data_IF_223480201344
#
_entry.id   IF_223480201344
#
_cell.length_a   1.000
_cell.length_b   1.000
_cell.length_c   1.000
_cell.angle_alpha   90.00
_cell.angle_beta   90.00
_cell.angle_gamma   90.00
#
_symmetry.space_group_name_H-M   'P 1'
#
loop_
_entity.id
_entity.type
_entity.pdbx_description
1 polymer ?
#
# COMPACT_ATOMS: atom_id res chain seq x y z
N UNK A 1 10.24 -11.33 -29.88
CA UNK A 1 9.55 -11.45 -28.58
C UNK A 1 9.76 -10.02 -28.23
N UNK A 2 8.68 -9.50 -28.02
CA UNK A 2 8.89 -7.87 -27.81
C UNK A 2 9.06 -7.86 -26.10
N UNK A 3 10.10 -7.59 -25.69
CA UNK A 3 10.70 -7.64 -24.39
C UNK A 3 9.60 -6.31 -23.71
N UNK A 4 9.10 -6.37 -22.32
CA UNK A 4 8.75 -5.36 -21.39
C UNK A 4 9.44 -4.58 -20.69
N UNK A 5 10.27 -3.53 -21.10
CA UNK A 5 10.60 -2.65 -20.41
C UNK A 5 9.94 -2.11 -18.86
N UNK A 6 10.74 -2.60 -17.50
CA UNK A 6 10.26 -2.30 -16.47
C UNK A 6 10.88 -1.82 -15.51
N UNK A 7 10.24 -0.98 -14.45
CA UNK A 7 10.94 -0.11 -13.45
C UNK A 7 10.43 -0.70 -12.01
N UNK A 8 11.23 -0.74 -11.04
CA UNK A 8 10.98 -1.50 -10.09
C UNK A 8 11.42 -0.08 -8.60
N UNK A 9 10.98 0.46 -8.17
CA UNK A 9 11.20 1.25 -6.89
C UNK A 9 10.46 0.57 -5.64
N UNK A 10 11.55 0.44 -4.84
CA UNK A 10 11.61 -0.01 -3.72
C UNK A 10 12.11 -1.55 -4.09
N UNK A 11 13.06 -2.20 -4.62
CA UNK A 11 13.50 -3.08 -5.18
C UNK A 11 13.95 -4.27 -4.24
N UNK A 12 14.19 -3.64 -3.03
CA UNK A 12 15.25 -4.46 -1.68
C UNK A 12 13.63 -4.88 -1.09
N UNK A 13 12.68 -4.27 -1.24
CA UNK A 13 11.34 -4.90 -0.06
C UNK A 13 10.90 -5.94 -0.71
N UNK A 14 10.12 -6.26 0.43
CA UNK A 14 8.83 -7.45 0.20
C UNK A 14 8.62 -7.43 -1.23
N UNK A 15 7.76 -6.60 -1.87
CA UNK A 15 7.12 -6.46 -2.85
C UNK A 15 7.99 -6.40 -4.39
N UNK A 16 8.94 -5.09 -3.82
CA UNK A 16 10.04 -5.50 -4.71
C UNK A 16 11.00 -6.79 -5.07
N UNK A 17 10.77 -7.60 -3.95
CA UNK A 17 11.63 -8.92 -3.99
C UNK A 17 10.74 -10.04 -4.67
N UNK A 18 9.71 -10.08 -4.37
CA UNK A 18 8.55 -10.72 -4.58
C UNK A 18 7.91 -10.57 -6.39
N UNK A 19 8.33 -9.12 -6.77
CA UNK A 19 8.67 -8.61 -8.36
C UNK A 19 9.35 -9.14 -9.00
N UNK A 20 10.45 -9.49 -8.53
CA UNK A 20 11.62 -9.79 -8.94
C UNK A 20 11.80 -10.65 -9.69
N UNK A 21 10.86 -11.83 -8.39
CA UNK A 21 11.16 -13.37 -8.02
C UNK A 21 10.17 -13.91 -9.49
N UNK A 22 9.13 -13.35 -9.54
CA UNK A 22 8.27 -13.59 -10.71
C UNK A 22 8.68 -12.80 -12.20
N UNK A 23 9.64 -12.06 -12.34
CA UNK A 23 10.32 -11.67 -13.49
C UNK A 23 11.51 -13.03 -13.54
N UNK A 24 12.23 -13.12 -12.69
CA UNK A 24 13.12 -14.17 -12.94
C UNK A 24 12.35 -15.78 -13.11
N UNK A 25 10.95 -16.00 -13.08
CA UNK A 25 10.51 -17.01 -13.10
C UNK A 25 10.28 -16.76 -15.10
N UNK A 26 10.23 -15.14 -15.89
CA UNK A 26 9.94 -15.09 -16.96
C UNK A 26 10.77 -14.09 -17.53
N UNK A 27 12.41 -14.71 -17.32
CA UNK A 27 13.29 -13.12 -17.56
C UNK A 27 13.30 -13.01 -19.15
N UNK A 28 13.19 -13.95 -20.16
CA UNK A 28 13.53 -13.58 -21.46
C UNK A 28 12.59 -12.47 -21.56
N UNK A 29 11.35 -12.23 -20.94
CA UNK A 29 9.83 -11.42 -21.14
C UNK A 29 9.94 -10.23 -21.00
N UNK A 30 11.53 -9.50 -20.38
CA UNK A 30 11.52 -8.37 -19.23
C UNK A 30 12.55 -8.54 -19.26
N UNK A 31 12.66 -6.76 -19.62
CA UNK A 31 14.30 -5.70 -19.52
C UNK A 31 13.62 -4.86 -18.43
N UNK A 32 14.82 -4.84 -17.34
CA UNK A 32 14.98 -4.13 -16.00
C UNK A 32 15.37 -2.68 -16.68
N UNK A 33 14.73 -1.72 -16.56
CA UNK A 33 15.13 -0.50 -16.69
C UNK A 33 16.10 0.56 -15.59
N UNK A 34 15.16 -0.03 -14.23
CA UNK A 34 15.44 0.94 -13.49
C UNK A 34 15.32 0.15 -12.14
N UNK A 35 16.59 0.01 -11.37
CA UNK A 35 15.87 -0.38 -9.85
C UNK A 35 16.12 0.37 -8.69
N UNK A 36 15.38 0.44 -7.48
CA UNK A 36 15.68 2.24 -6.68
C UNK A 36 15.58 1.07 -5.00
N UNK A 37 16.41 1.44 -4.05
CA UNK A 37 16.57 1.17 -2.59
C UNK A 37 16.52 2.33 -2.01
N UNK A 38 16.31 2.35 -0.85
CA UNK A 38 16.54 2.87 0.29
C UNK A 38 18.41 3.76 0.50
N UNK A 39 18.53 3.10 1.35
CA UNK A 39 20.16 2.75 1.81
C UNK A 39 20.95 1.36 1.60
N UNK A 40 20.78 0.53 1.27
CA UNK A 40 20.95 -0.32 0.92
C UNK A 40 22.02 -0.60 -0.50
N UNK A 41 22.90 -0.22 -0.97
CA UNK A 41 24.00 -0.10 -1.47
C UNK A 41 24.29 -1.36 -2.13
N UNK A 42 24.50 -2.74 -0.76
CA UNK A 42 24.84 -3.89 -1.71
C UNK A 42 23.61 -4.63 -2.14
N UNK A 43 22.96 -4.79 -1.45
CA UNK A 43 21.85 -5.35 -2.53
C UNK A 43 21.23 -4.96 -2.98
N UNK A 44 21.16 -3.54 -3.54
CA UNK A 44 20.53 -3.21 -4.84
C UNK A 44 21.60 -3.21 -6.07
N UNK A 45 22.80 -3.11 -5.84
CA UNK A 45 24.00 -3.33 -6.38
C UNK A 45 24.03 -5.03 -7.33
N UNK A 46 23.28 -6.22 -6.25
CA UNK A 46 23.18 -7.51 -6.44
C UNK A 46 22.03 -7.58 -7.49
N UNK A 47 21.11 -7.27 -7.22
CA UNK A 47 20.03 -7.32 -8.02
C UNK A 47 19.63 -6.83 -9.49
N UNK A 48 20.17 -5.63 -9.22
CA UNK A 48 20.89 -4.82 -10.60
C UNK A 48 22.09 -6.12 -11.19
N UNK A 49 22.76 -6.13 -11.26
CA UNK A 49 24.16 -7.15 -11.43
C UNK A 49 22.69 -8.40 -12.19
N UNK A 50 22.41 -9.30 -11.08
CA UNK A 50 21.48 -10.27 -11.86
C UNK A 50 20.21 -10.31 -12.48
N UNK A 51 19.98 -8.55 -12.67
CA UNK A 51 18.94 -8.57 -14.03
C UNK A 51 19.41 -7.58 -14.93
N UNK A 52 20.82 -7.25 -14.90
CA UNK A 52 21.12 -6.73 -15.97
C UNK A 52 20.24 -5.14 -16.10
N UNK A 53 20.06 -4.64 -15.38
CA UNK A 53 19.85 -3.24 -15.03
C UNK A 53 19.70 -2.08 -15.69
N UNK A 54 19.19 -1.35 -16.11
CA UNK A 54 20.33 -0.61 -16.95
C UNK A 54 21.13 1.21 -15.70
N UNK A 55 19.77 0.74 -15.00
CA UNK A 55 20.29 1.59 -13.79
C UNK A 55 19.62 1.33 -12.17
N UNK A 56 20.59 1.65 -11.56
CA UNK A 56 20.48 1.55 -9.89
C UNK A 56 20.22 2.27 -9.00
N UNK A 57 19.07 3.10 -8.45
CA UNK A 57 19.44 4.24 -7.22
C UNK A 57 19.03 3.70 -6.43
N UNK A 58 19.66 4.67 -5.17
CA UNK A 58 20.05 4.75 -3.59
C UNK A 58 18.94 6.18 -3.62
N UNK A 59 18.32 5.98 -2.91
CA UNK A 59 17.85 7.18 -2.05
C UNK A 59 18.73 8.08 -1.39
N UNK A 60 19.42 7.14 -0.28
CA UNK A 60 20.08 7.88 0.37
C UNK A 60 21.73 8.11 0.19
N UNK A 61 22.10 9.64 -0.31
CA UNK A 61 23.12 10.18 -1.04
C UNK A 61 24.27 9.60 -0.20
N UNK A 62 24.52 9.18 0.93
CA UNK A 62 25.58 8.94 1.79
C UNK A 62 25.92 7.34 1.11
N UNK A 63 24.50 6.49 0.45
CA UNK A 63 25.32 5.10 0.23
C UNK A 63 25.89 5.02 -1.37
N UNK A 64 25.60 6.42 -2.51
CA UNK A 64 26.45 6.61 -3.68
C UNK A 64 27.65 6.03 -3.59
N UNK A 65 28.96 6.24 -2.85
CA UNK A 65 29.77 5.64 -3.32
C UNK A 65 30.07 4.27 -2.88
N UNK A 66 29.25 3.86 -2.07
CA UNK A 66 29.47 2.28 -2.37
C UNK A 66 28.62 1.65 -3.38
N UNK A 67 27.61 2.22 -3.84
CA UNK A 67 26.77 1.69 -4.80
C UNK A 67 27.52 1.77 -6.02
N UNK A 68 28.02 2.69 -6.36
CA UNK A 68 29.01 3.11 -8.02
C UNK A 68 30.72 2.03 -7.47
N UNK A 69 30.68 1.73 -6.45
CA UNK A 69 32.29 0.80 -6.68
C UNK A 69 31.58 -0.63 -6.64
N UNK A 70 30.24 -0.86 -6.02
CA UNK A 70 29.67 -2.13 -6.24
C UNK A 70 29.03 -2.42 -7.69
N UNK A 71 29.08 -1.75 -8.57
CA UNK A 71 28.87 -1.36 -9.97
C UNK A 71 30.12 -1.22 -10.54
N UNK A 72 31.27 -1.03 -10.70
CA UNK A 72 32.22 -1.01 -11.22
C UNK A 72 32.28 -1.97 -11.83
N UNK A 73 33.14 -1.86 -13.24
CA UNK A 73 32.96 -2.62 -14.43
C UNK A 73 31.60 -3.15 -15.15
N UNK A 74 30.29 -3.09 -14.62
CA UNK A 74 29.38 -3.71 -15.28
C UNK A 74 28.53 -2.85 -16.52
N UNK A 75 28.61 -1.56 -16.76
CA UNK A 75 27.78 -0.97 -17.25
C UNK A 75 26.66 -0.63 -17.07
N UNK A 76 26.40 -0.43 -15.61
CA UNK A 76 24.92 -0.20 -14.70
C UNK A 76 25.50 1.27 -14.33
N UNK A 77 24.67 2.17 -14.98
CA UNK A 77 24.29 3.40 -14.28
C UNK A 77 24.18 3.20 -12.42
N UNK A 78 24.63 4.34 -11.78
CA UNK A 78 24.48 4.64 -10.58
C UNK A 78 24.08 5.65 -10.50
N UNK A 79 23.08 5.79 -9.67
CA UNK A 79 22.53 7.17 -8.98
C UNK A 79 22.18 7.41 -8.13
N UNK A 80 21.97 8.54 -7.65
CA UNK A 80 21.69 8.76 -5.83
C UNK A 80 20.62 10.25 -5.45
N UNK A 81 19.75 9.80 -4.56
CA UNK A 81 18.86 11.02 -3.87
C UNK A 81 17.25 10.88 -4.73
N UNK A 82 16.75 11.77 -4.08
CA UNK A 82 15.18 12.22 -4.39
C UNK A 82 15.27 12.45 -5.97
N UNK A 83 16.04 12.92 -6.06
CA UNK A 83 15.61 13.30 -7.53
C UNK A 83 16.40 12.95 -8.85
N UNK A 84 17.05 11.57 -8.11
CA UNK A 84 17.70 10.81 -9.02
C UNK A 84 16.38 9.23 -9.21
N UNK A 85 15.58 9.29 -7.82
CA UNK A 85 14.52 8.89 -7.86
C UNK A 85 13.31 9.21 -8.90
N UNK A 86 13.08 10.63 -9.30
CA UNK A 86 12.15 11.01 -10.20
C UNK A 86 12.06 10.52 -11.59
N UNK A 87 13.79 11.38 -12.02
CA UNK A 87 14.55 10.80 -13.10
C UNK A 87 14.36 9.30 -13.46
N UNK A 88 14.60 8.44 -12.55
CA UNK A 88 14.40 7.19 -13.25
C UNK A 88 13.09 7.16 -13.36
N UNK A 89 11.76 7.35 -12.78
CA UNK A 89 10.93 7.30 -12.83
C UNK A 89 10.32 7.87 -13.94
N UNK A 90 10.85 8.36 -14.83
CA UNK A 90 10.83 9.37 -15.91
C UNK A 90 11.39 8.72 -17.31
N UNK A 91 12.13 7.30 -17.40
CA UNK A 91 13.20 6.85 -18.08
C UNK A 91 12.08 6.03 -18.32
N UNK A 92 11.96 5.12 -19.94
CA UNK A 92 11.35 4.56 -20.67
C UNK A 92 11.12 3.08 -20.53
N UNK A 93 10.40 3.11 -19.30
CA UNK A 93 9.94 1.87 -19.18
C UNK A 93 8.59 1.95 -19.29
N UNK A 94 8.08 0.63 -20.28
CA UNK A 94 6.29 0.45 -20.47
C UNK A 94 5.67 0.37 -19.09
N UNK A 95 6.19 -0.49 -17.78
CA UNK A 95 5.82 -0.71 -16.62
C UNK A 95 6.54 -0.28 -15.32
N UNK A 96 5.75 0.11 -14.49
CA UNK A 96 6.82 0.68 -12.96
C UNK A 96 5.88 0.02 -11.67
N UNK A 97 6.66 -0.53 -10.99
CA UNK A 97 5.98 -0.93 -9.47
C UNK A 97 6.54 0.49 -8.48
N UNK A 98 5.66 0.24 -7.99
CA UNK A 98 5.44 1.65 -7.09
C UNK A 98 5.62 1.22 -5.42
N UNK A 99 6.68 0.97 -5.29
CA UNK A 99 6.71 -0.08 -3.94
C UNK A 99 7.47 0.60 -2.94
N UNK A 100 8.07 2.37 -2.57
CA UNK A 100 8.60 2.87 -1.62
C UNK A 100 7.63 2.71 -0.89
N UNK A 101 8.12 3.02 0.33
CA UNK A 101 6.59 3.19 1.40
C UNK A 101 6.51 4.58 1.19
N UNK A 102 5.46 4.85 2.42
CA UNK A 102 4.73 5.88 3.13
C UNK A 102 4.83 7.11 1.41
N UNK A 103 4.97 8.50 2.49
CA UNK A 103 5.25 9.64 1.58
C UNK A 103 6.14 9.80 0.45
N UNK A 104 7.16 9.09 1.06
CA UNK A 104 8.74 9.02 0.34
C UNK A 104 8.59 8.43 -1.24
N UNK A 105 7.55 7.63 -1.34
CA UNK A 105 7.86 7.06 -2.32
C UNK A 105 6.60 7.95 -3.54
N UNK A 106 5.96 9.10 -2.66
CA UNK A 106 5.20 9.52 -4.01
C UNK A 106 5.82 10.19 -5.09
N UNK A 107 6.74 11.71 -5.05
CA UNK A 107 7.58 12.24 -6.37
C UNK A 107 7.96 11.62 -7.31
N UNK A 108 8.59 10.28 -7.22
CA UNK A 108 8.70 9.32 -8.28
C UNK A 108 7.48 8.65 -8.75
N UNK A 109 6.34 7.75 -7.89
CA UNK A 109 5.10 7.11 -8.09
C UNK A 109 4.35 8.65 -8.91
N UNK A 110 3.92 10.02 -8.85
CA UNK A 110 3.51 10.93 -9.64
C UNK A 110 4.33 11.02 -11.00
N UNK A 111 6.20 11.35 -10.90
CA UNK A 111 6.34 11.10 -11.78
C UNK A 111 5.89 10.38 -13.44
N UNK A 112 5.75 9.25 -12.85
CA UNK A 112 5.55 7.62 -13.33
C UNK A 112 4.19 7.77 -14.13
N UNK A 113 3.23 8.00 -13.16
CA UNK A 113 1.79 8.96 -13.65
C UNK A 113 2.01 9.60 -14.62
N UNK A 114 2.47 10.54 -14.56
CA UNK A 114 2.92 12.00 -15.72
C UNK A 114 3.81 11.45 -17.00
N UNK A 115 3.90 10.64 -16.76
CA UNK A 115 4.83 10.49 -17.94
C UNK A 115 4.16 9.57 -18.73
N UNK A 116 2.81 8.89 -18.78
CA UNK A 116 1.62 7.97 -19.22
C UNK A 116 2.24 6.99 -19.17
N UNK A 117 2.54 6.41 -18.21
CA UNK A 117 3.32 4.94 -18.07
C UNK A 117 1.95 3.68 -17.17
N UNK A 118 2.44 2.94 -17.41
CA UNK A 118 1.55 1.72 -16.35
C UNK A 118 2.20 1.90 -15.08
N UNK A 119 1.62 2.08 -14.44
CA UNK A 119 2.34 2.22 -12.81
C UNK A 119 1.10 1.15 -11.75
N UNK A 120 2.19 -0.11 -11.43
CA UNK A 120 1.06 -0.70 -10.59
C UNK A 120 1.58 -0.11 -8.97
N UNK A 121 0.77 -0.31 -8.40
CA UNK A 121 0.61 0.88 -7.12
C UNK A 121 0.47 -0.30 -5.84
N UNK A 122 1.81 -0.27 -5.37
CA UNK A 122 1.92 -1.38 -3.58
C UNK A 122 2.04 -0.40 -2.63
N UNK A 123 2.33 1.24 -2.77
CA UNK A 123 2.39 2.04 -2.09
C UNK A 123 0.68 2.78 -1.18
N UNK A 124 -0.02 2.33 -0.30
CA UNK A 124 -1.30 2.15 -0.54
C UNK A 124 -1.39 3.82 0.31
N UNK A 125 -0.15 4.48 0.65
CA UNK A 125 -0.27 5.54 1.37
C UNK A 125 -0.24 6.57 0.70
N UNK A 126 0.94 6.71 -0.57
CA UNK A 126 0.54 8.03 -1.31
C UNK A 126 -0.54 7.72 -1.60
N UNK A 127 -1.59 6.68 -2.32
CA UNK A 127 -2.82 7.03 -2.96
C UNK A 127 -3.56 7.92 -1.44
N UNK A 128 -3.90 7.19 -0.46
CA UNK A 128 -4.66 8.07 1.29
C UNK A 128 -4.03 9.18 0.80
N UNK A 129 -2.98 9.61 0.98
CA UNK A 129 -2.00 11.06 1.24
C UNK A 129 -2.64 11.82 -0.05
N UNK A 130 -2.61 11.43 -1.19
CA UNK A 130 -2.62 12.53 -2.27
C UNK A 130 -3.75 12.09 -3.80
N UNK A 131 -4.53 11.20 -2.93
CA UNK A 131 -5.58 10.25 -3.94
C UNK A 131 -6.19 11.30 -4.42
N UNK A 132 -7.08 12.47 -4.39
CA UNK A 132 -7.38 13.72 -5.39
C UNK A 132 -6.25 14.03 -6.45
N UNK A 133 -4.71 14.38 -5.80
CA UNK A 133 -4.20 14.75 -7.28
C UNK A 133 -3.24 13.49 -7.98
N UNK A 134 -3.55 12.55 -7.32
CA UNK A 134 -2.79 11.27 -7.77
C UNK A 134 -3.95 11.08 -9.55
N UNK A 135 -5.30 11.12 -8.85
CA UNK A 135 -6.10 10.30 -10.11
C UNK A 135 -6.15 11.50 -10.73
N UNK A 136 -6.08 13.23 -10.70
CA UNK A 136 -6.08 13.78 -11.25
C UNK A 136 -5.15 13.71 -12.46
N UNK A 137 -4.11 13.37 -12.33
CA UNK A 137 -2.96 13.70 -12.92
C UNK A 137 -3.02 12.19 -13.61
N UNK A 138 -3.74 10.86 -13.01
CA UNK A 138 -3.82 10.09 -13.90
C UNK A 138 -4.96 10.37 -15.18
N UNK A 139 -6.09 11.01 -14.86
CA UNK A 139 -6.80 11.28 -16.37
C UNK A 139 -6.28 12.42 -16.94
N UNK A 140 -5.19 13.01 -16.34
CA UNK A 140 -4.94 14.18 -17.47
C UNK A 140 -3.73 13.29 -18.32
N UNK A 141 -2.92 12.29 -17.95
CA UNK A 141 -1.80 11.94 -18.29
C UNK A 141 -1.69 10.68 -19.33
N UNK A 142 -3.31 10.07 -18.60
CA UNK A 142 -3.74 8.92 -19.66
C UNK A 142 -2.88 7.82 -18.99
N UNK A 143 -2.23 7.79 -18.06
CA UNK A 143 -1.65 6.45 -17.46
C UNK A 143 -2.35 5.42 -16.75
N UNK A 144 -1.97 4.24 -16.98
CA UNK A 144 -2.85 3.46 -16.13
C UNK A 144 -2.30 2.84 -14.71
N UNK A 145 -3.39 3.02 -13.70
CA UNK A 145 -2.98 2.90 -12.13
C UNK A 145 -3.80 1.34 -12.30
N UNK A 146 -2.90 0.61 -12.13
CA UNK A 146 -3.11 -1.01 -11.27
C UNK A 146 -2.73 -0.99 -9.98
N UNK A 147 -3.77 -1.61 -9.51
CA UNK A 147 -3.86 -1.71 -7.81
C UNK A 147 -2.98 -3.36 -7.44
N UNK A 148 -1.89 -2.97 -6.62
CA UNK A 148 -1.03 -4.51 -6.10
C UNK A 148 -1.51 -4.53 -5.02
N UNK A 149 -2.03 -3.71 -3.96
CA UNK A 149 -2.88 -4.97 -2.98
C UNK A 149 -3.49 -5.59 -2.85
N UNK A 150 -3.88 -6.66 -2.29
CA UNK A 150 -4.31 -7.87 -2.54
C UNK A 150 -6.25 -7.63 -2.55
N UNK A 151 -6.79 -6.61 -1.51
CA UNK A 151 -8.15 -6.65 -1.57
C UNK A 151 -8.47 -5.57 -3.07
N UNK A 152 -7.37 -4.59 -3.18
CA UNK A 152 -8.26 -3.77 -4.39
C UNK A 152 -7.65 -4.07 -5.68
N UNK A 153 -6.60 -5.09 -6.08
CA UNK A 153 -6.58 -6.06 -7.18
C UNK A 153 -7.42 -7.15 -7.49
N UNK A 154 -8.03 -7.24 -6.17
CA UNK A 154 -9.55 -8.15 -6.19
C UNK A 154 -10.53 -7.82 -6.89
N UNK A 155 -10.99 -6.41 -6.23
CA UNK A 155 -11.70 -5.77 -6.99
C UNK A 155 -11.38 -5.74 -8.52
N UNK A 156 -10.58 -5.06 -9.04
CA UNK A 156 -10.23 -4.83 -9.80
C UNK A 156 -10.42 -6.03 -11.57
N UNK A 157 -9.83 -7.18 -10.25
CA UNK A 157 -9.77 -8.36 -11.31
C UNK A 157 -11.50 -9.11 -11.42
N UNK A 158 -12.83 -8.80 -10.12
CA UNK A 158 -14.08 -8.84 -10.29
C UNK A 158 -14.40 -7.82 -11.17
N UNK A 159 -14.31 -6.66 -11.59
CA UNK A 159 -14.71 -5.50 -12.27
C UNK A 159 -14.12 -5.93 -13.63
N UNK A 160 -13.72 -6.66 -14.11
CA UNK A 160 -13.09 -7.11 -15.39
C UNK A 160 -14.17 -7.54 -16.39
N UNK A 161 -14.88 -6.79 -17.21
CA UNK A 161 -15.58 -6.76 -18.41
C UNK A 161 -17.21 -6.22 -17.80
N UNK A 162 -17.17 -5.76 -16.91
CA UNK A 162 -18.56 -5.07 -16.27
C UNK A 162 -18.54 -3.74 -16.25
N UNK A 163 -19.24 -2.59 -16.70
CA UNK A 163 -19.31 -0.95 -16.23
C UNK A 163 -19.89 -1.34 -15.00
N UNK A 164 -18.76 -0.29 -14.20
CA UNK A 164 -18.72 0.65 -12.64
C UNK A 164 -20.71 1.01 -12.35
N UNK A 165 -21.54 1.31 -13.88
CA UNK A 165 -22.43 1.76 -13.50
C UNK A 165 -23.29 0.70 -12.71
N UNK A 166 -23.26 -0.99 -12.87
CA UNK A 166 -24.06 -1.92 -12.68
C UNK A 166 -23.54 -2.75 -11.18
N UNK A 167 -22.35 -1.81 -10.71
CA UNK A 167 -22.14 -2.09 -9.79
C UNK A 167 -23.04 -1.64 -8.57
N UNK A 168 -23.33 -2.34 -7.68
CA UNK A 168 -24.14 -2.49 -6.20
C UNK A 168 -23.53 -2.25 -5.14
N UNK A 169 -22.59 -2.75 -5.44
CA UNK A 169 -21.79 -3.02 -3.61
C UNK A 169 -20.31 -3.33 -3.76
N UNK A 170 -19.37 -2.96 -3.17
CA UNK A 170 -17.86 -3.26 -3.25
C UNK A 170 -17.68 -3.63 -1.77
N UNK A 171 -17.23 -4.98 -1.68
CA UNK A 171 -16.89 -5.57 -0.03
C UNK A 171 -15.25 -5.83 0.07
N UNK A 172 -14.29 -5.03 1.18
CA UNK A 172 -13.61 -5.44 1.23
C UNK A 172 -13.59 -6.51 2.41
N UNK A 173 -13.14 -7.53 2.53
CA UNK A 173 -12.76 -8.29 3.35
C UNK A 173 -11.53 -8.64 4.18
N UNK A 174 -11.14 -8.54 5.52
CA UNK A 174 -10.08 -7.87 6.47
C UNK A 174 -10.47 -9.27 7.28
N UNK A 175 -9.00 -9.75 7.65
CA UNK A 175 -8.82 -10.75 8.49
C UNK A 175 -9.51 -10.51 9.66
N UNK A 176 -9.37 -9.26 10.26
CA UNK A 176 -9.65 -8.96 11.66
C UNK A 176 -8.56 -8.94 12.41
N UNK A 177 -7.51 -9.07 11.84
CA UNK A 177 -6.21 -8.70 12.95
C UNK A 177 -6.12 -10.15 14.14
N UNK A 178 -4.86 -10.02 14.74
CA UNK A 178 -5.09 -11.11 16.18
C UNK A 178 -5.79 -10.62 17.02
N UNK A 179 -6.50 -9.60 17.39
CA UNK A 179 -7.17 -9.19 18.69
C UNK A 179 -8.98 -9.71 18.34
N UNK A 180 -9.11 -10.22 16.65
CA UNK A 180 -10.39 -9.76 16.57
C UNK A 180 -11.53 -10.36 17.75
N UNK A 181 -11.17 -11.52 18.84
CA UNK A 181 -11.82 -11.90 19.62
C UNK A 181 -11.74 -11.12 20.70
N UNK A 182 -10.76 -10.54 21.01
CA UNK A 182 -10.65 -9.72 22.36
C UNK A 182 -11.56 -8.33 23.00
N UNK A 183 -11.91 -9.15 24.18
CA UNK A 183 -12.63 -7.41 24.78
C UNK A 183 -11.86 -6.17 24.76
N UNK A 184 -12.44 -5.33 24.43
CA UNK A 184 -11.69 -4.09 25.15
C UNK A 184 -10.47 -4.10 25.98
N UNK A 185 -11.08 -4.06 27.63
CA UNK A 185 -10.20 -4.85 28.32
C UNK A 185 -8.72 -5.83 28.68
N UNK A 186 -9.43 -6.86 27.63
CA UNK A 186 -7.45 -7.59 26.97
C UNK A 186 -7.22 -6.68 26.04
N UNK A 187 -7.67 -5.79 25.19
CA UNK A 187 -6.97 -5.05 24.83
C UNK A 187 -6.16 -3.75 25.05
N UNK A 188 -6.70 -3.83 26.50
CA UNK A 188 -5.53 -2.33 27.08
C UNK A 188 -3.90 -2.91 27.77
N UNK A 189 -3.83 -3.91 27.26
CA UNK A 189 -2.53 -4.86 27.94
C UNK A 189 -2.21 -5.59 26.89
N UNK A 190 -2.50 -4.99 25.33
CA UNK A 190 -1.61 -5.88 24.46
C UNK A 190 -0.45 -5.74 24.20
N UNK A 191 0.55 -6.35 24.04
CA UNK A 191 1.96 -6.12 24.08
C UNK A 191 2.38 -5.65 21.99
N UNK A 192 2.84 -4.86 22.01
CA UNK A 192 4.05 -4.80 20.24
C UNK A 192 4.07 -6.18 19.81
N UNK A 193 4.64 -6.97 20.88
CA UNK A 193 5.34 -8.05 20.21
C UNK A 193 3.62 -9.21 19.64
N UNK A 194 2.65 -9.23 20.78
CA UNK A 194 1.20 -9.60 20.17
C UNK A 194 0.23 -9.02 19.03
N UNK A 195 0.96 -7.80 19.02
CA UNK A 195 0.21 -6.93 17.57
C UNK A 195 0.62 -7.40 16.09
N UNK A 196 1.71 -7.50 16.43
CA UNK A 196 3.01 -7.91 15.05
C UNK A 196 2.68 -9.08 14.54
N UNK A 197 2.13 -10.26 15.65
CA UNK A 197 1.87 -11.71 15.11
C UNK A 197 0.55 -11.84 14.51
N UNK A 198 0.63 -11.58 13.22
CA UNK A 198 -0.34 -11.68 12.18
C UNK A 198 -0.46 -13.40 11.58
N UNK A 199 -2.05 -13.69 11.97
CA UNK A 199 -2.18 -14.98 11.70
C UNK A 199 -1.87 -15.91 10.89
N UNK A 200 -1.93 -14.76 9.22
CA UNK A 200 -2.33 -15.59 8.12
C UNK A 200 -1.26 -15.10 7.43
N UNK A 201 -0.25 -13.50 7.52
CA UNK A 201 0.47 -12.95 6.52
C UNK A 201 1.75 -12.90 6.98
N UNK A 202 2.71 -12.66 6.77
CA UNK A 202 4.23 -12.62 7.31
C UNK A 202 4.60 -10.77 6.86
N UNK A 203 4.31 -10.14 7.42
CA UNK A 203 4.71 -8.72 7.24
C UNK A 203 5.61 -7.95 8.12
N UNK A 204 5.75 -6.68 7.52
CA UNK A 204 6.61 -5.52 8.33
C UNK A 204 5.57 -5.21 9.66
N UNK A 205 6.30 -4.60 10.42
CA UNK A 205 5.60 -4.58 12.05
C UNK A 205 4.64 -3.47 11.79
N UNK A 206 5.21 -2.52 11.36
CA UNK A 206 3.71 -1.18 10.59
C UNK A 206 2.81 -1.76 10.33
N UNK A 207 2.42 -2.51 9.31
CA UNK A 207 1.12 -2.91 8.35
C UNK A 207 0.53 -4.02 9.38
N UNK A 208 1.24 -5.00 10.48
CA UNK A 208 0.79 -5.57 11.16
C UNK A 208 -0.19 -5.05 12.39
N UNK A 209 0.51 -3.95 12.63
CA UNK A 209 -0.14 -3.30 13.69
C UNK A 209 -1.39 -2.85 13.34
N UNK A 210 -1.42 -1.99 12.13
CA UNK A 210 -2.61 -1.76 11.27
C UNK A 210 -3.35 -2.63 10.66
N UNK A 211 -3.12 -3.65 10.84
CA UNK A 211 -4.05 -5.25 10.62
C UNK A 211 -4.71 -4.93 12.10
N UNK A 212 -4.38 -5.23 13.08
CA UNK A 212 -4.46 -5.51 14.38
C UNK A 212 -5.42 -4.76 14.92
N UNK A 213 -5.36 -3.15 14.71
CA UNK A 213 -5.59 -1.97 14.99
C UNK A 213 -7.42 -1.74 13.85
N UNK A 214 -7.19 -2.74 13.03
CA UNK A 214 -8.50 -2.21 11.59
C UNK A 214 -7.79 -0.98 10.92
N UNK A 215 -7.03 -0.29 10.93
CA UNK A 215 -6.61 0.93 9.94
C UNK A 215 -6.10 0.73 9.18
N UNK A 216 -5.38 -0.92 8.67
CA UNK A 216 -5.13 -1.17 7.15
C UNK A 216 -6.20 -1.13 6.68
N UNK A 217 -7.50 -1.90 7.02
CA UNK A 217 -8.82 -1.54 6.47
C UNK A 217 -9.66 -0.22 6.02
N UNK A 218 -9.13 0.75 6.90
CA UNK A 218 -9.36 1.59 7.22
C UNK A 218 -8.42 2.78 5.83
N UNK A 219 -7.10 2.20 6.07
CA UNK A 219 -6.51 2.93 4.78
C UNK A 219 -6.82 2.44 3.19
N UNK A 220 -7.31 1.21 3.17
CA UNK A 220 -7.69 0.30 2.08
C UNK A 220 -9.14 1.11 1.65
N UNK A 221 -10.17 1.31 2.08
CA UNK A 221 -11.04 2.07 2.34
C UNK A 221 -11.36 3.37 1.52
N UNK A 222 -10.08 4.07 2.08
CA UNK A 222 -9.78 5.39 1.44
C UNK A 222 -9.06 5.03 -0.20
N UNK A 223 -8.13 4.16 -0.40
CA UNK A 223 -8.14 4.04 -1.35
C UNK A 223 -8.70 3.16 -2.12
N UNK A 224 -9.60 2.13 -1.81
CA UNK A 224 -10.98 1.87 -2.63
C UNK A 224 -12.28 3.14 -3.51
N UNK A 225 -12.11 3.62 -2.63
CA UNK A 225 -12.43 4.93 -2.63
C UNK A 225 -12.31 6.20 -3.80
N UNK A 226 -11.01 6.07 -4.25
CA UNK A 226 -10.24 6.83 -4.75
C UNK A 226 -9.70 5.83 -6.31
N UNK A 227 -9.72 4.68 -6.01
CA UNK A 227 -9.53 3.90 -7.40
C UNK A 227 -10.71 3.59 -8.09
N UNK A 228 -11.88 3.01 -7.28
CA UNK A 228 -12.99 2.84 -8.24
C UNK A 228 -14.30 3.77 -7.35
N UNK A 229 -14.56 4.52 -8.20
CA UNK A 229 -15.66 5.70 -8.44
C UNK A 229 -16.98 5.48 -8.40
N UNK A 230 -17.59 4.30 -7.22
CA UNK A 230 -18.76 4.05 -7.48
C UNK A 230 -19.66 4.45 -6.16
N UNK A 231 -19.06 5.40 -5.39
CA UNK A 231 -19.48 6.31 -4.38
C UNK A 231 -19.07 5.32 -3.08
N UNK A 232 -19.22 6.47 -1.78
CA UNK A 232 -18.50 5.85 -0.58
C UNK A 232 -19.51 4.86 0.04
N UNK A 233 -21.52 5.27 -0.30
CA UNK A 233 -22.09 4.35 0.10
C UNK A 233 -22.16 2.78 -0.24
N UNK A 234 -20.93 2.88 -1.38
CA UNK A 234 -21.61 1.40 -2.48
C UNK A 234 -20.10 0.53 -1.49
N UNK A 235 -19.35 1.09 -0.89
CA UNK A 235 -17.91 0.56 -0.09
C UNK A 235 -18.36 -0.17 1.40
N UNK A 236 -18.23 -1.12 1.26
CA UNK A 236 -18.30 -1.87 2.63
C UNK A 236 -17.20 -2.37 3.11
N UNK A 237 -17.27 -3.18 4.25
CA UNK A 237 -16.06 -4.07 5.09
C UNK A 237 -16.61 -4.83 5.45
N UNK A 238 -16.36 -6.17 5.25
CA UNK A 238 -16.84 -7.72 5.52
C UNK A 238 -15.33 -8.54 6.49
N UNK A 239 -15.20 -9.03 7.87
CA UNK A 239 -14.06 -9.71 8.29
C UNK A 239 -14.68 -11.51 7.89
N UNK A 240 -13.50 -11.79 7.20
CA UNK A 240 -13.10 -12.86 6.80
C UNK A 240 -11.85 -13.91 7.33
N UNK A 241 -11.92 -14.20 8.39
CA UNK A 241 -10.89 -14.70 9.61
C UNK A 241 -9.67 -15.34 8.07
N UNK A 242 -9.96 -16.29 6.91
CA UNK A 242 -9.21 -17.36 6.27
C UNK A 242 -8.72 -16.44 5.70
N UNK A 243 -8.91 -15.19 5.03
CA UNK A 243 -8.15 -14.47 4.59
C UNK A 243 -7.49 -15.06 2.90
N UNK A 244 -8.90 -15.30 2.39
CA UNK A 244 -9.20 -16.49 1.10
C UNK A 244 -10.07 -15.65 -0.17
N UNK A 245 -10.93 -15.38 0.28
CA UNK A 245 -11.31 -14.42 -0.37
C UNK A 245 -10.90 -13.07 -0.17
N UNK A 246 -10.27 -12.44 -1.19
CA UNK A 246 -9.82 -10.99 -0.75
C UNK A 246 -10.66 -9.80 -0.91
N UNK A 247 -11.56 -9.84 -1.81
CA UNK A 247 -12.92 -9.11 -1.71
C UNK A 247 -13.88 -9.43 -3.15
N UNK A 248 -14.94 -8.68 -3.00
CA UNK A 248 -16.26 -9.23 -3.66
C UNK A 248 -16.93 -7.89 -4.13
N UNK A 249 -17.41 -8.03 -5.08
CA UNK A 249 -18.62 -7.30 -6.11
C UNK A 249 -19.62 -7.61 -6.55
N UNK A 250 -20.36 -6.95 -5.96
CA UNK A 250 -21.60 -7.00 -6.08
C UNK A 250 -22.86 -6.56 -7.27
N UNK A 251 -23.44 -6.96 -8.13
CA UNK A 251 -23.97 -6.42 -9.27
C UNK A 251 -25.78 -6.11 -9.21
N UNK A 252 -25.97 -5.22 -10.08
CA UNK A 252 -27.40 -5.07 -10.17
C UNK A 252 -28.70 -6.34 -10.38
N UNK A 253 -28.06 -7.53 -10.54
CA UNK A 253 -28.87 -8.32 -10.93
C UNK A 253 -28.47 -9.72 -9.62
N UNK A 254 -27.97 -9.18 -8.30
CA UNK A 254 -28.01 -9.40 -6.95
C UNK A 254 -26.64 -10.47 -7.26
N UNK A 255 -25.61 -11.00 -8.48
CA UNK A 255 -25.25 -12.04 -8.45
C UNK A 255 -23.97 -10.89 -7.72
N UNK A 256 -22.94 -12.19 -6.85
CA UNK A 256 -21.60 -11.85 -6.47
C UNK A 256 -20.43 -11.80 -7.07
N UNK A 257 -19.53 -11.64 -7.80
CA UNK A 257 -17.89 -12.32 -7.92
C UNK A 257 -17.20 -11.94 -6.33
N UNK A 258 -16.19 -12.92 -6.35
CA UNK A 258 -15.38 -12.56 -5.42
C UNK A 258 -13.84 -13.38 -6.31
N UNK A 259 -12.99 -12.67 -5.65
CA UNK A 259 -11.68 -13.06 -6.45
C UNK A 259 -10.64 -14.07 -4.85
N UNK A 260 -10.74 -15.06 -5.20
CA UNK A 260 -10.25 -15.97 -4.15
C UNK A 260 -8.46 -16.25 -4.52
N UNK A 261 -7.55 -15.99 -3.31
CA UNK A 261 -6.55 -16.57 -4.15
C UNK A 261 -5.84 -17.33 -2.63
N UNK A 262 -4.48 -18.07 -2.34
CA UNK A 262 -3.34 -17.92 -1.45
C UNK A 262 -2.71 -16.59 -0.78
N UNK A 263 -2.91 -16.31 0.32
CA UNK A 263 -1.99 -15.46 0.90
C UNK A 263 -0.90 -14.56 0.43
N UNK A 264 -0.51 -14.47 -0.97
CA UNK A 264 0.83 -14.56 -1.37
C UNK A 264 0.64 -13.50 -2.41
N UNK A 265 1.66 -12.46 -2.25
CA UNK A 265 1.60 -11.05 -2.70
C UNK A 265 2.46 -11.50 -4.32
N UNK A 266 2.50 -12.30 -5.00
CA UNK A 266 2.77 -12.85 -5.63
C UNK A 266 1.54 -12.94 -6.84
N UNK A 267 0.63 -13.16 -6.34
CA UNK A 267 -0.59 -13.74 -7.26
C UNK A 267 -1.27 -11.91 -7.31
N UNK A 268 -1.58 -10.56 -6.87
CA UNK A 268 -2.09 -9.75 -7.51
C UNK A 268 -0.69 -8.63 -7.83
N UNK A 269 0.35 -9.19 -7.72
CA UNK A 269 1.92 -8.63 -8.71
C UNK A 269 1.58 -9.24 -9.89
N UNK A 270 1.39 -10.19 -10.07
CA UNK A 270 1.62 -10.95 -11.46
C UNK A 270 0.13 -10.66 -12.17
N UNK A 271 -0.78 -10.47 -11.45
CA UNK A 271 -2.08 -9.81 -12.09
C UNK A 271 -1.94 -8.46 -12.71
N UNK A 272 -1.21 -7.66 -11.94
CA UNK A 272 -0.72 -6.02 -12.35
C UNK A 272 0.59 -5.93 -13.56
N UNK A 273 1.32 -6.92 -13.26
CA UNK A 273 2.24 -6.98 -14.51
C UNK A 273 2.23 -7.91 -15.39
N UNK A 274 1.33 -8.66 -15.84
CA UNK A 274 0.73 -9.72 -16.81
C UNK A 274 -0.20 -8.65 -17.39
N UNK A 275 -0.62 -7.60 -16.89
CA UNK A 275 -2.32 -7.27 -17.21
C UNK A 275 -2.12 -6.75 -18.92
N UNK A 276 -3.25 -6.46 -19.46
CA UNK A 276 -4.70 -7.69 -19.45
C UNK A 276 -4.33 -9.02 -19.14
N UNK A 277 -3.38 -9.23 -19.81
CA UNK A 277 -3.22 -11.17 -19.75
C UNK A 277 -2.86 -11.67 -18.12
N UNK A 278 -2.77 -12.58 -18.26
CA UNK A 278 -2.69 -13.56 -17.14
C UNK A 278 -1.05 -14.54 -17.17
N UNK A 279 -0.26 -14.83 -15.98
CA UNK A 279 1.13 -14.92 -16.20
C UNK A 279 0.94 -16.58 -15.47
N UNK A 280 2.14 -17.49 -15.36
CA UNK A 280 1.69 -18.41 -14.71
C UNK A 280 2.97 -18.09 -13.20
N UNK A 281 2.76 -18.20 -12.61
CA UNK A 281 3.57 -18.55 -10.93
C UNK A 281 3.63 -20.09 -10.29
N UNK A 282 4.67 -20.08 -9.52
CA UNK A 282 4.52 -20.70 -8.51
C UNK A 282 4.32 -21.10 -7.27
N UNK A 283 3.20 -20.07 -7.31
CA UNK A 283 2.22 -20.03 -5.61
C UNK A 283 1.58 -21.10 -5.74
N UNK A 284 1.33 -21.15 -4.24
CA UNK A 284 0.81 -22.49 -3.96
C UNK A 284 -0.79 -22.09 -4.47
N UNK A 285 -1.92 -23.31 -5.45
CA UNK A 285 -3.10 -23.55 -5.59
C UNK A 285 -4.03 -23.21 -4.02
N UNK A 286 -5.18 -23.05 -4.58
CA UNK A 286 -6.02 -22.74 -3.10
C UNK A 286 -6.74 -24.40 -3.54
N UNK A 287 -6.96 -24.83 -2.27
CA UNK A 287 -7.45 -26.16 -1.99
C UNK A 287 -8.65 -26.32 -0.55
N UNK A 288 -9.82 -25.65 -1.91
CA UNK A 288 -10.91 -25.61 -1.18
C UNK A 288 -11.88 -26.52 -0.41
N UNK A 289 -11.73 -27.59 -1.04
CA UNK A 289 -11.97 -29.36 -0.25
C UNK A 289 -11.01 -29.21 1.13
N UNK A 290 -10.02 -28.72 1.56
CA UNK A 290 -9.13 -28.69 3.11
C UNK A 290 -9.51 -27.65 2.93
N UNK A 291 -10.09 -26.15 2.85
CA UNK A 291 -10.65 -25.45 3.54
C UNK A 291 -11.50 -25.68 3.83
N UNK A 292 -12.55 -26.28 3.39
CA UNK A 292 -13.99 -27.11 3.87
C UNK A 292 -14.83 -25.66 4.40
N UNK A 293 -14.01 -24.18 4.63
CA UNK A 293 -15.24 -23.09 5.47
C UNK A 293 -14.93 -22.07 5.24
N UNK A 294 -15.63 -21.28 4.98
CA UNK A 294 -15.24 -19.98 4.49
C UNK A 294 -16.63 -19.34 5.99
N UNK A 295 -16.14 -18.12 6.90
CA UNK A 295 -17.16 -17.36 7.80
C UNK A 295 -16.36 -16.00 7.69
N UNK A 296 -17.52 -15.44 7.64
CA UNK A 296 -17.57 -14.39 7.20
C UNK A 296 -18.18 -13.36 8.90
N UNK A 297 -18.16 -11.68 9.74
CA UNK A 297 -18.35 -11.45 10.35
C UNK A 297 -18.75 -9.72 9.84
N UNK A 298 -19.70 -9.36 11.06
CA UNK A 298 -19.94 -7.72 10.97
C UNK A 298 -18.24 -6.64 11.72
N UNK A 299 -17.78 -6.10 11.09
CA UNK A 299 -16.83 -5.65 11.60
C UNK A 299 -17.26 -4.58 12.78
N UNK A 300 -16.74 -4.64 14.49
CA UNK A 300 -16.94 -3.87 15.32
C UNK A 300 -16.30 -2.56 15.73
N UNK A 301 -17.20 -1.35 15.10
CA UNK A 301 -16.76 -0.35 14.82
C UNK A 301 -16.41 0.23 16.35
N UNK A 302 -16.87 -0.17 17.18
CA UNK A 302 -16.60 0.42 18.47
C UNK A 302 -14.95 -0.31 19.30
N UNK A 303 -15.17 -1.62 19.07
CA UNK A 303 -13.43 -1.89 19.65
C UNK A 303 -12.21 -1.77 18.39
N UNK A 304 -12.63 -1.42 17.16
CA UNK A 304 -11.71 -0.75 16.56
C UNK A 304 -12.30 0.34 15.39
N UNK A 305 -12.10 1.50 16.12
CA UNK A 305 -12.77 2.92 15.43
C UNK A 305 -12.08 3.25 14.40
N UNK A 306 -10.66 3.08 14.14
CA UNK A 306 -9.92 3.10 12.74
C UNK A 306 -11.36 3.21 11.52
N UNK A 307 -12.00 2.33 11.94
CA UNK A 307 -12.73 2.13 10.43
C UNK A 307 -13.95 3.17 10.48
N UNK A 308 -14.08 3.97 11.88
CA UNK A 308 -14.95 4.92 11.49
C UNK A 308 -13.88 6.34 11.24
N UNK A 309 -13.12 6.41 11.81
CA UNK A 309 -12.21 7.43 11.55
C UNK A 309 -11.76 7.96 10.00
N UNK A 310 -11.30 6.35 9.41
CA UNK A 310 -11.26 6.57 7.97
C UNK A 310 -12.54 6.61 7.00
N UNK A 311 -13.73 6.39 7.47
CA UNK A 311 -15.29 6.45 6.89
C UNK A 311 -15.36 8.11 7.12
N UNK A 312 -14.92 8.41 7.82
CA UNK A 312 -15.22 10.25 8.65
C UNK A 312 -14.41 11.27 7.67
N UNK A 313 -12.86 10.76 7.58
CA UNK A 313 -11.44 11.53 7.00
C UNK A 313 -11.56 11.20 5.16
N UNK A 314 -12.85 10.17 4.59
CA UNK A 314 -12.90 10.35 3.28
C UNK A 314 -14.51 11.38 3.21
N UNK A 315 -15.22 11.06 4.68
CA UNK A 315 -16.65 11.81 4.09
C UNK A 315 -16.05 13.58 4.31
N UNK A 316 -15.22 13.61 4.77
CA UNK A 316 -14.72 15.32 4.99
C UNK A 316 -13.80 15.65 4.17
N UNK A 317 -13.22 14.68 3.25
CA UNK A 317 -12.06 15.28 2.51
C UNK A 317 -10.84 15.97 2.43
N UNK A 318 -10.31 16.56 1.47
CA UNK A 318 -9.58 17.55 1.63
C UNK A 318 -7.87 17.05 2.01
N UNK A 319 -7.65 17.65 3.25
CA UNK A 319 -6.55 16.96 3.72
C UNK A 319 -6.59 15.95 4.95
N UNK A 320 -7.66 15.23 5.42
CA UNK A 320 -8.26 14.63 6.45
C UNK A 320 -7.40 13.46 6.04
N UNK A 321 -7.66 12.58 4.78
CA UNK A 321 -7.10 11.17 4.86
C UNK A 321 -4.99 11.34 4.75
N UNK A 322 -4.76 12.73 4.46
CA UNK A 322 -3.52 12.38 4.78
C UNK A 322 -2.78 13.06 6.17
N UNK A 323 -3.79 13.68 7.07
CA UNK A 323 -3.50 13.91 8.32
C UNK A 323 -3.29 12.49 9.10
N UNK A 324 -4.72 11.41 8.83
CA UNK A 324 -5.05 10.13 9.22
C UNK A 324 -3.91 9.49 9.07
N UNK A 325 -3.27 9.00 8.25
CA UNK A 325 -2.19 8.51 7.76
C UNK A 325 -1.05 9.15 8.58
N UNK A 326 -0.57 10.33 8.52
CA UNK A 326 0.23 10.81 9.44
C UNK A 326 0.60 10.71 10.63
N UNK A 327 -0.90 10.93 11.45
CA UNK A 327 -1.22 10.73 12.65
C UNK A 327 -0.85 9.19 12.96
N UNK A 328 -1.09 7.97 12.25
CA UNK A 328 -1.38 6.63 12.30
C UNK A 328 -0.44 6.26 12.58
N UNK A 329 0.82 6.31 10.99
CA UNK A 329 2.60 6.48 11.19
C UNK A 329 3.26 6.70 12.82
N UNK A 330 2.95 7.58 13.37
CA UNK A 330 3.51 8.73 14.29
C UNK A 330 3.25 7.82 15.49
N UNK A 331 1.40 7.33 15.47
CA UNK A 331 1.02 6.73 17.05
C UNK A 331 1.20 5.23 16.78
N UNK A 332 1.55 4.41 15.87
CA UNK A 332 1.58 3.02 15.42
C UNK A 332 3.41 3.11 15.99
N UNK A 333 4.24 3.79 15.59
CA UNK A 333 5.81 4.16 16.21
C UNK A 333 5.86 4.35 17.51
N UNK A 334 5.28 5.09 18.35
CA UNK A 334 5.04 4.87 19.55
C UNK A 334 4.95 3.76 20.58
N UNK A 335 3.41 3.35 19.86
CA UNK A 335 3.25 2.21 20.43
C UNK A 335 4.49 0.76 20.25
N UNK A 336 4.93 0.61 19.20
CA UNK A 336 6.02 0.07 18.84
C UNK A 336 7.71 -0.16 19.52
N UNK A 337 7.22 1.26 20.10
CA UNK A 337 8.52 1.95 21.18
C UNK A 337 7.82 1.34 22.78
N UNK A 338 6.51 1.06 22.82
CA UNK A 338 5.87 0.75 24.08
C UNK A 338 5.92 2.27 24.69
N UNK A 339 5.55 3.40 23.92
CA UNK A 339 5.16 5.07 24.56
C UNK A 339 3.98 4.86 25.15
N UNK A 340 3.07 4.01 24.30
CA UNK A 340 1.37 4.49 24.76
C UNK A 340 1.25 2.43 24.27
N UNK A 341 -0.49 2.61 25.04
CA UNK A 341 -1.40 1.45 24.83
C UNK A 341 -1.66 0.96 23.18
N UNK A 342 -2.03 -0.20 23.11
CA UNK A 342 -2.85 0.02 22.02
C UNK A 342 -3.45 0.57 21.65
N UNK A 343 -4.90 1.05 22.50
CA UNK A 343 -6.03 1.41 22.15
C UNK A 343 -5.97 3.47 21.99
N UNK A 344 -4.64 3.56 22.52
CA UNK A 344 -4.19 4.58 22.33
C UNK A 344 -3.94 5.37 20.97
N UNK A 345 -3.39 4.21 20.11
CA UNK A 345 -3.45 4.66 18.29
C UNK A 345 -4.22 5.57 17.63
N UNK A 346 -5.67 4.85 18.30
CA UNK A 346 -7.11 5.39 17.67
C UNK A 346 -7.73 6.83 18.34
N UNK A 347 -7.08 7.12 19.58
CA UNK A 347 -7.07 8.03 20.21
C UNK A 347 -6.33 9.53 19.72
N UNK A 348 -5.19 8.84 19.47
CA UNK A 348 -3.75 9.84 18.87
C UNK A 348 -4.43 10.16 17.71
N UNK A 349 -4.46 9.42 16.76
CA UNK A 349 -5.38 9.76 14.90
C UNK A 349 -6.43 10.61 15.69
N UNK A 350 -7.90 10.19 16.10
CA UNK A 350 -8.59 11.23 16.18
C UNK A 350 -8.59 12.32 16.84
N UNK A 351 -7.76 13.11 17.65
CA UNK A 351 -7.48 13.96 18.48
C UNK A 351 -6.66 14.75 17.68
N UNK A 352 -5.73 14.20 16.89
CA UNK A 352 -4.97 15.19 15.54
C UNK A 352 -5.91 15.30 14.54
N UNK A 353 -6.99 14.11 13.93
CA UNK A 353 -8.18 14.68 13.15
C UNK A 353 -8.72 15.81 13.60
N UNK A 354 -9.13 16.13 14.47
CA UNK A 354 -9.79 17.11 15.25
C UNK A 354 -9.12 18.34 15.63
N UNK A 355 -7.97 18.19 15.80
CA UNK A 355 -7.04 19.67 16.01
C UNK A 355 -6.35 20.29 14.86
N UNK A 356 -6.54 19.47 14.00
CA UNK A 356 -5.31 19.94 12.74
C UNK A 356 -6.79 19.97 11.42
N UNK A 357 -6.96 20.91 10.77
CA UNK A 357 -8.28 21.31 10.42
C UNK A 357 -7.46 22.08 9.08
N UNK A 358 -6.48 22.32 7.97
CA UNK A 358 -5.88 22.55 7.02
C UNK A 358 -7.19 22.79 5.67
N UNK A 359 -6.31 23.88 4.88
CA UNK A 359 -7.14 23.62 3.14
C UNK A 359 -6.84 22.56 2.74
N UNK A 360 -7.49 22.16 1.57
CA UNK A 360 -7.25 21.11 0.99
C UNK A 360 -6.17 21.61 0.26
N UNK A 361 -5.32 20.14 -0.07
CA UNK A 361 -3.33 20.40 -0.62
C UNK A 361 -4.25 20.76 -2.21
N UNK A 362 -3.59 21.70 -3.10
CA UNK A 362 -3.32 21.89 -3.94
C UNK A 362 -2.62 21.67 -5.10
N UNK A 363 -1.64 21.13 -4.50
CA UNK A 363 0.24 20.40 -5.01
C UNK A 363 0.28 19.35 -3.89
N UNK A 364 1.31 18.52 -4.73
CA UNK A 364 2.77 18.23 -3.17
C UNK A 364 3.59 18.46 -2.46
N UNK A 365 3.51 20.16 -2.97
CA UNK A 365 4.47 20.46 -1.45
C UNK A 365 3.41 21.24 -0.30
N UNK A 366 2.19 21.56 -0.92
CA UNK A 366 1.01 21.96 0.53
C UNK A 366 1.01 20.53 1.11
N UNK A 367 0.78 18.91 0.16
CA UNK A 367 0.64 17.67 0.86
C UNK A 367 1.82 17.54 1.86
N UNK A 368 3.10 17.71 1.57
CA UNK A 368 4.31 17.37 2.34
C UNK A 368 4.12 18.69 3.42
N UNK A 369 3.79 19.69 3.14
CA UNK A 369 3.32 20.51 4.73
C UNK A 369 2.56 19.82 5.55
N UNK A 370 1.53 19.57 4.81
CA UNK A 370 0.18 19.19 5.96
C UNK A 370 0.74 17.43 6.62
N UNK A 371 1.31 17.11 6.03
CA UNK A 371 1.93 15.92 6.23
C UNK A 371 2.85 16.20 7.68
N UNK A 372 4.11 16.72 7.30
CA UNK A 372 4.74 17.34 8.16
C UNK A 372 4.29 17.91 9.54
N UNK A 373 3.59 18.87 9.40
CA UNK A 373 2.29 19.77 10.58
C UNK A 373 1.49 18.42 11.24
N UNK A 374 1.08 17.69 10.61
CA UNK A 374 0.49 16.45 11.29
C UNK A 374 0.93 15.60 12.14
N UNK A 375 1.90 15.44 12.07
CA UNK A 375 2.88 14.48 12.64
C UNK A 375 3.49 15.67 13.65
N UNK A 376 3.81 16.62 13.38
CA UNK A 376 3.63 17.71 14.87
C UNK A 376 2.52 17.59 15.78
N UNK A 377 1.45 18.01 15.40
CA UNK A 377 0.01 17.44 15.90
C UNK A 377 0.15 16.40 16.92
N UNK A 378 0.26 15.07 16.07
CA UNK A 378 0.02 13.52 16.58
C UNK A 378 1.38 13.56 17.97
N UNK A 379 2.60 14.18 17.55
CA UNK A 379 3.43 14.18 18.61
C UNK A 379 2.76 14.77 20.22
N UNK A 380 2.60 16.11 19.86
CA UNK A 380 1.67 16.80 21.02
C UNK A 380 0.79 15.99 21.44
N UNK A 381 -0.30 15.63 20.78
CA UNK A 381 -1.10 14.40 21.08
C UNK A 381 -0.96 13.19 22.08
N UNK A 382 0.44 12.92 21.56
CA UNK A 382 1.39 11.61 22.56
C UNK A 382 1.65 12.35 23.54
N UNK A 383 2.47 13.25 24.12
CA UNK A 383 3.07 14.19 25.16
C UNK A 383 1.90 14.36 25.79
N UNK A 384 0.46 14.77 25.56
CA UNK A 384 -0.22 15.27 26.75
C UNK A 384 -1.16 13.45 27.13
N UNK A 385 -1.25 12.79 26.55
CA UNK A 385 -1.47 11.04 27.22
C UNK A 385 -0.29 10.90 28.04
N UNK A 386 0.70 11.17 28.10
CA UNK A 386 1.89 10.37 28.41
C UNK A 386 2.64 11.05 29.56
N UNK A 387 1.81 12.55 29.73
CA UNK A 387 1.79 13.42 31.24
C UNK A 387 0.32 13.21 31.98
N UNK A 388 -0.48 12.84 31.78
CA UNK A 388 -1.62 12.42 31.95
C UNK A 388 -1.81 11.04 33.03
N UNK A 389 -0.59 10.04 32.38
CA UNK A 389 -0.89 9.07 33.06
C UNK A 389 0.34 8.38 33.95
#
# INVERSE_FOLDING_TARGET
LITRAISIFGATGSVGLSTLDLIRQHRSQYRVVALTANGNAAAIAKLAREFDAELAVVADETAYADLKDALAGTGIEAAAGSQALVEAARRNADWTMAAIVGCAGLPSTMAAIEAGKTVALANKEALVSAGALMMAAVRRSGAALLPVDSEHNAIFQCLSGSKLEHVRKITLTASGGPFRSFSLDQMRTVTPAQAVAHPNWDMGAKISVDSATMMNKGLELIEAFHLFPVGLDKLDILVHPQSVIHSMVEYDDCSTLAQLGSPDMRIPIASALAWPERMATNCKPLDLATIGQLTFEQPDIVRFPALRLARAAITEGGAKPAILNAANEVAVEAFLHGQIGFLDIANVVEATLTAYAPAAPANLDDLFSIDADARIYARHELETLTRGN
#
